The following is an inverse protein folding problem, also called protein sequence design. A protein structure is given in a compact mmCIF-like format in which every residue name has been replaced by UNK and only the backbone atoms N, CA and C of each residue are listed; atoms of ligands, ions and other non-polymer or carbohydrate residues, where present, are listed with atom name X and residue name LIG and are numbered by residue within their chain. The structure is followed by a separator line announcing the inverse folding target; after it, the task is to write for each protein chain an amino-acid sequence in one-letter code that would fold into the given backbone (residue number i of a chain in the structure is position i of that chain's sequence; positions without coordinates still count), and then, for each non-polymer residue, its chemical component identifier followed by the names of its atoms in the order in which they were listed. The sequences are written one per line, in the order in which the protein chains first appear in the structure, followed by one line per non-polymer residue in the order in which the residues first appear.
data_IF_030343527798
#
_entry.id   IF_030343527798
#
_cell.length_a   1.000
_cell.length_b   1.000
_cell.length_c   1.000
_cell.angle_alpha   90.00
_cell.angle_beta   90.00
_cell.angle_gamma   90.00
#
_symmetry.space_group_name_H-M   'P 1'
#
loop_
_entity.id
_entity.type
_entity.pdbx_description
1 polymer ?
#
# COMPACT_ATOMS: atom_id res chain seq x y z
N UNK A 1 -4.12 -2.08 24.90
CA UNK A 1 -5.23 -1.03 25.14
C UNK A 1 -5.54 -0.68 23.55
N UNK A 2 -6.97 -0.71 23.64
CA UNK A 2 -7.30 -0.91 22.45
C UNK A 2 -7.38 0.51 21.38
N UNK A 3 -7.30 0.39 20.11
CA UNK A 3 -7.39 1.62 19.79
C UNK A 3 -8.47 2.31 19.82
N UNK A 4 -8.19 3.37 20.82
CA UNK A 4 -10.36 4.21 20.85
C UNK A 4 -9.89 4.66 19.44
N UNK A 5 -11.14 4.00 19.22
CA UNK A 5 -11.99 5.01 17.81
C UNK A 5 -12.90 5.99 18.17
N UNK A 6 -12.27 7.25 18.48
CA UNK A 6 -13.07 7.80 19.26
C UNK A 6 -12.71 9.27 18.26
N UNK A 7 -13.85 9.86 18.18
CA UNK A 7 -13.63 11.46 17.65
C UNK A 7 -13.41 12.27 18.28
N UNK A 8 -12.23 12.92 18.32
CA UNK A 8 -11.97 13.96 19.13
C UNK A 8 -13.15 15.01 19.73
N UNK A 9 -13.23 15.32 21.10
CA UNK A 9 -14.52 15.74 21.95
C UNK A 9 -15.87 14.99 22.01
N UNK A 10 -16.18 14.04 21.09
CA UNK A 10 -17.33 13.32 20.89
C UNK A 10 -17.48 12.20 21.55
N UNK A 11 -15.96 11.69 22.48
CA UNK A 11 -16.03 10.48 22.84
C UNK A 11 -15.80 8.98 22.71
N UNK A 12 -16.46 8.06 22.95
CA UNK A 12 -16.19 6.53 22.06
C UNK A 12 -17.81 6.47 21.36
N UNK A 13 -17.06 6.59 20.44
CA UNK A 13 -18.25 6.10 18.83
C UNK A 13 -17.84 5.00 18.12
N UNK A 14 -18.86 4.10 17.86
CA UNK A 14 -18.87 3.36 16.87
C UNK A 14 -18.94 3.39 15.68
N UNK A 15 -18.14 3.89 15.12
CA UNK A 15 -17.21 4.54 13.94
C UNK A 15 -18.27 4.37 12.60
N UNK A 16 -18.29 3.14 12.59
CA UNK A 16 -19.63 2.85 11.30
C UNK A 16 -20.83 2.81 11.57
N UNK A 17 -21.29 2.81 12.71
CA UNK A 17 -22.63 3.15 12.46
C UNK A 17 -22.55 4.92 12.67
N UNK A 18 -21.62 5.53 13.64
CA UNK A 18 -21.93 6.99 12.98
C UNK A 18 -22.29 7.51 11.43
N UNK A 19 -21.18 6.31 10.88
CA UNK A 19 -21.02 7.15 9.41
C UNK A 19 -22.08 6.75 8.83
N UNK A 20 -23.00 5.42 8.93
CA UNK A 20 -24.10 5.10 8.14
C UNK A 20 -25.11 5.96 9.13
N UNK A 21 -24.99 6.66 10.00
CA UNK A 21 -26.21 7.75 9.71
C UNK A 21 -26.14 9.17 9.04
N UNK A 22 -24.85 9.27 8.34
CA UNK A 22 -24.96 10.09 7.82
C UNK A 22 -24.66 10.25 6.54
N UNK A 23 -23.86 8.89 5.90
CA UNK A 23 -23.86 8.43 4.44
C UNK A 23 -24.67 7.50 4.24
N UNK A 24 -25.60 7.40 3.25
CA UNK A 24 -26.03 6.78 2.58
C UNK A 24 -25.81 5.01 2.50
N UNK A 25 -26.04 4.10 2.45
CA UNK A 25 -25.84 2.52 2.42
C UNK A 25 -26.01 2.51 0.98
N UNK A 26 -25.03 1.89 -0.11
CA UNK A 26 -25.57 1.69 -1.04
C UNK A 26 -24.87 0.05 -1.42
N UNK A 27 -25.59 -0.45 -1.74
CA UNK A 27 -24.88 -1.78 -2.30
C UNK A 27 -23.93 -1.97 -3.58
N UNK A 28 -22.53 -2.28 -3.32
CA UNK A 28 -21.66 -2.35 -3.68
C UNK A 28 -20.67 -3.89 -3.89
N UNK A 29 -20.36 -3.78 -4.66
CA UNK A 29 -19.60 -4.86 -5.30
C UNK A 29 -17.81 -5.28 -4.65
N UNK A 30 -17.67 -6.73 -3.80
CA UNK A 30 -16.19 -6.96 -3.23
C UNK A 30 -15.21 -7.60 -4.60
N UNK A 31 -14.45 -7.59 -5.35
CA UNK A 31 -13.62 -7.54 -6.35
C UNK A 31 -11.85 -8.21 -5.44
N UNK A 32 -12.29 -9.71 -5.16
CA UNK A 32 -10.66 -10.04 -5.20
C UNK A 32 -9.66 -10.11 -6.28
N UNK A 33 -8.26 -9.54 -6.42
CA UNK A 33 -7.86 -9.43 -7.20
C UNK A 33 -6.22 -10.50 -6.50
N UNK A 34 -6.13 -11.45 -7.47
CA UNK A 34 -5.17 -12.44 -6.80
C UNK A 34 -4.06 -11.95 -6.96
N UNK A 35 -3.01 -13.21 -6.30
CA UNK A 35 -1.78 -12.26 -5.86
C UNK A 35 -0.82 -12.53 -7.73
N UNK A 36 -0.98 -13.52 -8.41
CA UNK A 36 -0.64 -13.61 -9.61
C UNK A 36 -0.49 -12.68 -10.56
N UNK A 37 -1.67 -11.82 -10.69
CA UNK A 37 -2.17 -10.49 -11.29
C UNK A 37 -1.07 -9.39 -11.22
N UNK A 38 -0.05 -9.61 -10.20
CA UNK A 38 0.67 -8.59 -10.75
C UNK A 38 2.08 -8.96 -11.37
N UNK A 39 2.10 -10.10 -11.64
CA UNK A 39 3.12 -10.99 -11.91
C UNK A 39 3.48 -10.74 -13.98
N UNK A 40 1.98 -10.09 -14.17
CA UNK A 40 1.30 -9.87 -15.19
C UNK A 40 1.94 -8.28 -15.53
N UNK A 41 1.92 -7.37 -15.07
CA UNK A 41 2.13 -6.21 -15.15
C UNK A 41 3.31 -5.83 -15.35
N UNK A 42 3.71 -5.47 -16.47
CA UNK A 42 5.02 -5.02 -17.23
C UNK A 42 5.15 -3.72 -16.66
N UNK A 43 6.15 -3.29 -15.29
CA UNK A 43 6.23 -2.23 -14.93
C UNK A 43 5.77 -2.04 -13.52
N UNK A 44 4.94 -3.01 -13.17
CA UNK A 44 4.02 -2.33 -12.05
C UNK A 44 4.85 -1.84 -10.53
N UNK A 45 4.68 -0.69 -10.38
CA UNK A 45 5.60 -0.34 -9.77
C UNK A 45 6.06 -0.78 -7.84
N UNK A 46 5.12 -1.63 -7.62
CA UNK A 46 5.46 -1.98 -6.11
C UNK A 46 6.13 -3.05 -6.62
N UNK A 47 6.56 -3.46 -7.58
CA UNK A 47 7.27 -4.86 -7.67
C UNK A 47 8.71 -4.39 -8.75
N UNK A 48 9.67 -4.14 -8.30
CA UNK A 48 10.79 -3.71 -8.58
C UNK A 48 10.89 -3.11 -10.25
N UNK A 49 11.70 -2.01 -9.83
CA UNK A 49 12.29 -1.41 -10.76
C UNK A 49 13.12 -2.43 -12.03
N UNK A 50 12.93 -2.80 -13.24
CA UNK A 50 14.23 -3.28 -13.80
C UNK A 50 14.53 -2.40 -14.70
N UNK A 51 15.85 -2.01 -13.85
CA UNK A 51 16.79 -1.06 -14.53
C UNK A 51 17.50 -2.37 -14.93
N UNK A 52 18.59 -1.79 -16.85
CA UNK A 52 18.71 -3.11 -17.41
C UNK A 52 20.22 -3.42 -16.78
N UNK A 53 19.59 -4.49 -15.82
CA UNK A 53 21.03 -5.74 -15.16
C UNK A 53 20.89 -6.54 -14.39
N UNK A 54 19.15 -6.63 -13.58
CA UNK A 54 19.65 -7.00 -12.60
C UNK A 54 17.58 -7.67 -12.72
N UNK A 55 17.22 -8.87 -12.99
CA UNK A 55 15.88 -9.19 -12.87
C UNK A 55 15.82 -9.36 -11.40
N UNK A 56 14.88 -8.33 -10.56
CA UNK A 56 14.12 -9.14 -9.23
C UNK A 56 13.41 -10.67 -9.90
N UNK A 57 13.86 -11.73 -9.10
CA UNK A 57 13.21 -12.94 -9.63
C UNK A 57 12.30 -12.62 -8.63
N UNK A 58 11.13 -13.04 -9.05
CA UNK A 58 10.15 -13.87 -8.24
C UNK A 58 10.35 -15.30 -7.91
N UNK A 59 10.96 -15.32 -6.56
CA UNK A 59 11.02 -16.62 -6.08
C UNK A 59 9.78 -17.11 -5.20
N UNK A 60 9.46 -17.86 -5.89
CA UNK A 60 8.31 -18.59 -5.43
C UNK A 60 8.97 -19.83 -4.60
N UNK A 61 9.10 -19.59 -3.12
CA UNK A 61 9.83 -20.59 -2.45
C UNK A 61 7.96 -21.56 -2.21
N UNK A 62 7.98 -22.74 -2.55
CA UNK A 62 7.10 -23.79 -2.03
C UNK A 62 7.68 -24.54 -1.14
N UNK A 63 7.26 -24.02 0.39
CA UNK A 63 7.65 -24.87 1.57
C UNK A 63 6.93 -25.70 1.75
N UNK A 64 6.43 -26.89 2.05
CA UNK A 64 5.44 -27.69 2.99
C UNK A 64 5.71 -27.37 4.63
N UNK A 65 4.43 -26.62 4.56
CA UNK A 65 4.03 -26.55 6.43
C UNK A 65 2.77 -27.61 6.68
N UNK A 66 3.21 -28.43 7.64
CA UNK A 66 1.79 -29.50 7.92
C UNK A 66 1.08 -30.34 6.90
N UNK A 67 2.03 -30.99 5.75
CA UNK A 67 1.44 -31.63 4.57
C UNK A 67 0.90 -30.89 3.79
N UNK A 68 0.89 -29.43 3.48
CA UNK A 68 0.10 -29.01 2.33
C UNK A 68 1.24 -28.20 1.76
N UNK A 69 1.11 -27.74 0.33
CA UNK A 69 1.84 -26.79 0.13
C UNK A 69 2.02 -25.31 0.14
N UNK A 70 2.49 -24.74 0.89
CA UNK A 70 2.44 -23.14 0.95
C UNK A 70 3.02 -22.66 -0.03
N UNK A 71 2.55 -21.70 -0.68
CA UNK A 71 3.57 -20.74 -1.92
C UNK A 71 3.66 -19.43 -0.84
N UNK A 72 4.54 -19.47 -0.39
CA UNK A 72 5.30 -18.17 0.37
C UNK A 72 6.67 -17.03 -1.12
N UNK A 73 5.32 -16.43 -1.49
CA UNK A 73 6.54 -15.00 -2.16
C UNK A 73 6.97 -14.57 -1.93
N UNK A 74 8.24 -14.71 -1.47
CA UNK A 74 9.43 -13.62 -1.07
C UNK A 74 9.87 -13.10 -2.22
N UNK A 75 10.18 -11.36 -1.88
CA UNK A 75 10.35 -10.39 -2.97
C UNK A 75 11.67 -10.07 -2.55
N UNK A 76 12.54 -10.81 -3.54
CA UNK A 76 14.07 -10.22 -3.30
C UNK A 76 13.82 -8.85 -4.12
N UNK A 77 13.93 -7.31 -3.25
CA UNK A 77 14.29 -6.53 -3.73
C UNK A 77 16.14 -6.62 -3.57
N UNK A 78 15.94 -6.51 -5.49
CA UNK A 78 17.90 -6.12 -5.93
C UNK A 78 17.53 -4.52 -5.20
N UNK A 79 19.13 -4.65 -4.36
CA UNK A 79 19.51 -3.48 -4.04
C UNK A 79 19.74 -2.68 -5.27
N UNK A 80 18.58 -1.94 -5.56
CA UNK A 80 18.24 -0.61 -6.61
C UNK A 80 19.13 0.40 -6.16
N UNK A 81 20.61 0.69 -6.13
CA UNK A 81 21.58 1.63 -5.86
C UNK A 81 21.32 2.88 -6.74
N UNK A 82 19.77 3.78 -6.21
CA UNK A 82 19.63 4.81 -6.34
C UNK A 82 20.73 5.81 -6.30
N UNK A 83 21.62 5.97 -5.80
CA UNK A 83 22.60 6.84 -5.49
C UNK A 83 23.66 7.00 -6.88
N UNK A 84 23.88 5.46 -7.26
CA UNK A 84 24.37 5.82 -8.48
C UNK A 84 23.38 5.93 -9.68
N UNK A 85 22.41 6.56 -10.28
CA UNK A 85 21.66 6.55 -11.24
C UNK A 85 22.14 8.28 -11.16
N UNK A 86 21.78 8.80 -12.48
CA UNK A 86 21.25 10.14 -13.11
C UNK A 86 20.20 10.26 -12.27
N UNK A 87 20.11 11.59 -12.42
CA UNK A 87 19.16 12.50 -11.64
C UNK A 87 17.69 12.11 -12.56
N UNK A 88 17.71 11.73 -14.04
CA UNK A 88 16.54 11.33 -14.69
C UNK A 88 15.99 9.80 -14.31
N UNK A 89 17.17 9.28 -14.34
CA UNK A 89 16.85 7.98 -13.90
C UNK A 89 16.30 7.69 -12.47
N UNK A 90 16.32 8.22 -11.82
CA UNK A 90 16.29 8.47 -10.32
C UNK A 90 14.72 9.22 -10.18
N UNK A 91 14.45 9.85 -11.01
CA UNK A 91 13.37 10.47 -10.67
C UNK A 91 12.38 9.58 -11.53
N UNK A 92 12.81 8.52 -12.62
CA UNK A 92 11.55 8.03 -13.30
C UNK A 92 11.73 6.55 -11.87
N UNK A 93 12.79 5.90 -11.32
CA UNK A 93 12.77 5.26 -10.16
C UNK A 93 11.88 5.41 -9.10
N UNK A 94 12.10 6.74 -8.90
CA UNK A 94 10.95 7.20 -7.45
C UNK A 94 9.66 7.68 -7.90
N UNK A 95 9.29 7.30 -8.54
CA UNK A 95 7.94 7.53 -9.77
C UNK A 95 7.60 6.59 -9.58
N UNK A 96 8.00 5.61 -10.32
CA UNK A 96 7.94 3.99 -10.69
C UNK A 96 7.33 3.76 -9.02
N UNK A 97 8.26 3.67 -8.12
CA UNK A 97 8.38 2.77 -6.98
C UNK A 97 7.29 3.28 -6.01
N UNK A 98 6.74 4.85 -6.12
CA UNK A 98 5.79 5.36 -5.52
C UNK A 98 4.26 5.40 -6.41
N UNK A 99 3.89 5.03 -7.65
CA UNK A 99 2.74 4.74 -7.89
C UNK A 99 1.96 3.68 -7.63
N UNK A 100 0.94 4.07 -7.47
CA UNK A 100 -0.43 3.31 -7.04
C UNK A 100 -1.26 2.47 -8.52
N UNK A 101 -1.53 1.15 -8.20
CA UNK A 101 -2.20 0.91 -9.15
C UNK A 101 -3.41 1.28 -9.36
N UNK A 102 -4.30 1.22 -9.80
CA UNK A 102 -6.10 1.62 -10.14
C UNK A 102 -6.65 0.38 -10.66
N UNK A 103 -6.59 -0.19 -9.54
CA UNK A 103 -7.96 -1.78 -10.16
C UNK A 103 -9.47 -0.96 -10.65
N UNK A 104 -9.52 -2.36 -11.78
CA UNK A 104 -10.84 -2.34 -12.63
C UNK A 104 -11.50 -3.96 -11.80
N UNK A 105 -12.75 -3.56 -12.08
CA UNK A 105 -13.65 -5.00 -11.74
C UNK A 105 -13.17 -6.34 -12.55
N UNK A 106 -12.46 -5.69 -14.28
CA UNK A 106 -12.16 -6.78 -14.99
C UNK A 106 -10.90 -7.71 -14.41
N UNK A 107 -10.00 -7.06 -13.43
CA UNK A 107 -8.78 -7.52 -12.99
C UNK A 107 -8.70 -8.68 -11.96
N UNK A 108 -10.14 -8.61 -11.61
CA UNK A 108 -9.98 -9.92 -10.31
C UNK A 108 -11.78 -10.93 -10.31
N UNK A 109 -12.12 -11.14 -9.51
CA UNK A 109 -13.14 -12.00 -9.34
C UNK A 109 -14.13 -11.17 -8.32
N UNK A 110 -15.54 -10.91 -8.57
CA UNK A 110 -16.78 -10.66 -7.83
C UNK A 110 -16.85 -12.10 -6.74
N UNK A 111 -16.54 -11.67 -5.36
CA UNK A 111 -16.69 -12.99 -4.56
C UNK A 111 -17.50 -12.03 -3.18
N UNK A 112 -18.12 -10.75 -3.44
CA UNK A 112 -19.33 -10.73 -2.34
C UNK A 112 -19.52 -9.45 -2.66
N UNK A 113 -20.47 -9.23 -1.60
CA UNK A 113 -20.91 -7.66 -1.50
C UNK A 113 -20.89 -6.38 -0.04
N UNK A 114 -21.00 -5.14 -0.30
CA UNK A 114 -20.53 -4.59 0.34
C UNK A 114 -21.53 -3.32 0.88
N UNK A 115 -22.15 -2.30 1.53
CA UNK A 115 -23.03 -1.63 1.74
C UNK A 115 -22.17 -0.26 1.57
N UNK A 116 -21.38 0.20 0.98
CA UNK A 116 -20.76 1.22 0.65
C UNK A 116 -19.28 1.56 0.70
N UNK A 117 -18.64 1.40 -0.36
CA UNK A 117 -16.44 1.51 -0.24
C UNK A 117 -16.20 2.83 1.02
N UNK A 118 -17.00 3.66 0.92
CA UNK A 118 -16.63 4.91 1.81
C UNK A 118 -16.45 4.18 3.10
N UNK A 119 -17.23 3.25 3.67
CA UNK A 119 -16.82 2.94 5.13
C UNK A 119 -15.56 2.02 5.01
N UNK A 120 -15.16 1.20 4.58
CA UNK A 120 -13.95 0.63 4.22
C UNK A 120 -12.63 1.03 3.95
N UNK A 121 -11.47 0.57 4.52
CA UNK A 121 -9.73 1.14 5.04
C UNK A 121 -9.30 0.50 4.07
N UNK A 122 -8.12 0.77 3.66
CA UNK A 122 -7.29 -0.37 2.73
C UNK A 122 -6.29 -1.12 3.90
N UNK A 123 -5.63 -2.13 4.10
CA UNK A 123 -5.82 -3.06 5.29
C UNK A 123 -6.70 -3.65 6.10
N UNK A 124 -7.42 -2.79 5.92
CA UNK A 124 -8.85 -3.31 6.62
C UNK A 124 -9.27 -5.04 6.09
N UNK A 125 -9.82 -5.92 7.24
CA UNK A 125 -9.83 -6.95 7.04
C UNK A 125 -11.26 -7.46 8.01
N UNK A 126 -11.59 -6.69 8.96
CA UNK A 126 -12.98 -6.92 9.50
C UNK A 126 -14.09 -6.11 8.58
N UNK A 127 -15.67 -6.91 8.72
CA UNK A 127 -16.69 -6.33 8.33
C UNK A 127 -16.40 -6.39 6.91
N UNK A 128 -15.43 -7.42 6.19
CA UNK A 128 -16.17 -8.06 4.96
C UNK A 128 -16.71 -9.31 4.37
N UNK A 129 -17.43 -10.05 5.60
CA UNK A 129 -17.83 -10.73 5.56
C UNK A 129 -17.88 -11.96 4.31
N UNK A 130 -16.71 -11.92 4.19
CA UNK A 130 -16.51 -12.83 2.82
C UNK A 130 -15.23 -14.41 3.91
N UNK A 131 -16.28 -15.59 3.65
CA UNK A 131 -15.32 -16.65 3.96
C UNK A 131 -14.88 -17.81 3.02
N UNK A 132 -14.54 -19.31 2.82
CA UNK A 132 -14.21 -19.69 1.60
C UNK A 132 -12.28 -19.76 1.52
N UNK A 133 -11.74 -18.90 1.94
CA UNK A 133 -10.35 -18.44 1.88
C UNK A 133 -9.38 -19.07 2.76
N UNK A 134 -8.20 -19.55 2.49
CA UNK A 134 -7.30 -19.65 3.44
C UNK A 134 -6.69 -19.23 3.97
N UNK A 135 -6.40 -17.82 3.83
CA UNK A 135 -5.87 -17.59 4.35
C UNK A 135 -7.05 -15.49 4.55
N UNK A 136 -6.83 -14.62 5.38
CA UNK A 136 -6.91 -13.51 5.60
C UNK A 136 -7.08 -12.73 4.77
N UNK A 137 -8.60 -12.06 4.06
CA UNK A 137 -8.86 -11.25 3.19
C UNK A 137 -8.61 -9.90 3.39
N UNK A 138 -7.80 -8.76 3.21
CA UNK A 138 -7.46 -7.63 3.36
C UNK A 138 -8.12 -6.76 1.97
N UNK A 139 -8.40 -5.57 2.74
CA UNK A 139 -8.98 -4.20 1.61
C UNK A 139 -7.58 -4.05 0.96
N UNK A 140 -7.27 -3.97 -0.66
CA UNK A 140 -6.42 -2.85 -0.75
C UNK A 140 -6.17 -1.89 -1.72
N UNK A 141 -7.65 -1.92 -1.73
CA UNK A 141 -8.02 -0.43 -2.76
C UNK A 141 -9.66 -0.41 -2.54
N UNK A 142 -10.37 1.20 -2.56
CA UNK A 142 -11.72 1.32 -2.47
C UNK A 142 -11.36 2.34 -4.09
N UNK A 143 -12.53 2.04 -4.90
CA UNK A 143 -13.34 2.88 -5.37
C UNK A 143 -14.87 3.47 -4.87
N UNK A 144 -14.66 4.24 -4.82
CA UNK A 144 -15.94 5.29 -4.01
C UNK A 144 -17.37 6.05 -5.46
N UNK A 145 -16.52 6.04 -6.19
CA UNK A 145 -17.47 6.52 -7.33
C UNK A 145 -18.05 5.03 -7.86
N UNK A 146 -17.54 4.05 -8.12
CA UNK A 146 -18.20 3.07 -8.25
C UNK A 146 -18.78 1.99 -7.47
N UNK A 147 -18.81 2.71 -6.38
CA UNK A 147 -18.68 1.74 -5.30
C UNK A 147 -18.08 0.47 -4.94
N UNK A 148 -16.58 -0.12 -5.24
CA UNK A 148 -16.22 -0.95 -5.40
C UNK A 148 -15.08 -1.15 -4.30
N UNK A 149 -14.62 -2.33 -3.82
CA UNK A 149 -13.73 -2.41 -2.98
C UNK A 149 -13.07 -3.51 -3.38
N UNK A 150 -11.71 -3.71 -3.57
CA UNK A 150 -10.98 -4.32 -3.74
C UNK A 150 -10.14 -4.71 -3.00
N UNK A 151 -9.86 -6.44 -3.29
CA UNK A 151 -9.21 -7.12 -1.89
C UNK A 151 -8.41 -8.41 -2.46
N UNK A 152 -7.21 -8.54 -1.40
CA UNK A 152 -6.07 -10.21 -1.62
C UNK A 152 -6.27 -10.39 -0.26
N UNK A 153 -5.94 -11.51 -0.75
CA UNK A 153 -5.97 -12.73 -0.11
C UNK A 153 -4.20 -12.79 0.58
N UNK A 154 -4.68 -13.12 1.74
CA UNK A 154 -2.79 -12.81 2.56
C UNK A 154 -2.26 -11.79 3.20
N UNK A 155 -1.84 -11.98 3.96
CA UNK A 155 -0.66 -10.53 4.72
C UNK A 155 0.21 -10.51 3.65
N UNK A 156 0.86 -10.98 2.79
CA UNK A 156 1.57 -10.50 2.01
C UNK A 156 1.31 -10.48 0.45
N UNK A 157 -0.09 -10.05 0.36
CA UNK A 157 -0.56 -9.77 -0.79
C UNK A 157 0.23 -8.43 -1.06
N UNK A 158 0.50 -8.47 -2.39
CA UNK A 158 1.38 -7.59 -3.06
C UNK A 158 0.29 -6.30 -2.78
N UNK A 159 -0.76 -6.10 -3.12
CA UNK A 159 -1.40 -4.64 -3.37
C UNK A 159 -1.63 -4.09 -1.92
N UNK A 160 -0.96 -4.64 -0.78
CA UNK A 160 -0.82 -4.16 0.09
C UNK A 160 0.19 -3.63 0.80
N UNK A 161 1.22 -3.54 0.07
CA UNK A 161 2.83 -3.51 0.27
C UNK A 161 3.32 -2.29 -0.70
N UNK A 162 4.10 -1.44 -0.08
CA UNK A 162 4.62 -0.11 -0.39
C UNK A 162 5.93 0.45 -0.54
N UNK A 163 7.03 0.54 -1.66
CA UNK A 163 8.52 0.70 -1.31
C UNK A 163 8.71 2.29 -1.02
N UNK A 164 7.60 3.05 -1.42
CA UNK A 164 7.68 4.06 -1.59
C UNK A 164 6.43 4.90 -1.33
N UNK A 165 6.59 6.35 -1.20
CA UNK A 165 5.22 6.95 -0.57
C UNK A 165 5.77 8.62 -2.05
N UNK A 166 4.78 9.24 -2.49
CA UNK A 166 5.18 10.67 -3.24
C UNK A 166 4.22 11.33 -2.27
N UNK A 167 4.42 12.95 -1.41
CA UNK A 167 3.61 13.44 -0.90
C UNK A 167 3.65 14.99 -1.86
N UNK A 168 2.88 15.44 -2.12
CA UNK A 168 2.62 16.45 -2.51
C UNK A 168 3.61 17.78 -1.53
N UNK A 169 4.40 18.84 -2.22
CA UNK A 169 4.64 19.61 -1.35
C UNK A 169 4.05 20.75 -0.63
N UNK A 170 2.58 20.70 -0.91
CA UNK A 170 1.52 21.66 -0.19
C UNK A 170 1.19 20.76 1.03
N UNK A 171 1.44 19.72 1.23
CA UNK A 171 0.65 18.77 2.11
C UNK A 171 2.19 18.23 3.26
N UNK A 172 3.02 18.65 2.82
CA UNK A 172 4.28 18.58 3.98
C UNK A 172 4.84 19.74 4.57
N UNK A 173 4.04 19.25 5.86
CA UNK A 173 4.62 20.50 7.32
C UNK A 173 5.92 20.36 7.75
N UNK A 174 6.70 21.14 7.72
CA UNK A 174 7.85 21.24 8.32
C UNK A 174 7.55 22.08 9.74
N UNK A 175 7.58 21.01 10.59
CA UNK A 175 7.88 21.85 12.13
C UNK A 175 9.17 22.50 12.43
N UNK A 176 10.30 21.80 11.71
CA UNK A 176 11.22 22.50 12.05
C UNK A 176 11.84 22.97 10.72
N UNK A 177 11.48 24.11 10.57
CA UNK A 177 11.72 25.16 9.31
C UNK A 177 13.49 25.49 9.00
N UNK A 178 14.57 25.16 10.34
CA UNK A 178 15.68 25.56 9.93
C UNK A 178 15.99 23.86 9.31
N UNK A 179 15.63 22.86 9.32
CA UNK A 179 15.90 21.34 8.77
C UNK A 179 15.14 21.39 7.31
N UNK A 180 14.34 22.18 7.10
CA UNK A 180 13.51 22.15 6.03
C UNK A 180 14.43 21.98 5.04
N UNK A 181 13.96 20.60 3.96
CA UNK A 181 14.71 19.96 2.81
C UNK A 181 14.58 20.89 1.18
N UNK A 182 15.54 21.46 0.80
CA UNK A 182 15.56 22.20 -0.61
C UNK A 182 15.54 20.77 -1.69
N UNK A 183 14.86 21.38 -3.00
CA UNK A 183 15.09 20.90 -4.12
C UNK A 183 16.29 19.98 -4.57
N UNK A 184 16.18 18.70 -5.08
CA UNK A 184 17.44 17.85 -5.26
C UNK A 184 18.24 17.25 -3.80
N UNK A 185 17.80 17.72 -2.71
CA UNK A 185 18.17 17.09 -1.18
C UNK A 185 18.19 15.73 -1.18
N UNK A 186 18.70 14.64 -0.63
CA UNK A 186 18.47 13.58 -0.36
C UNK A 186 18.86 13.78 1.24
N UNK A 187 18.06 12.99 2.47
CA UNK A 187 18.43 12.70 3.12
C UNK A 187 17.99 11.58 4.09
N UNK A 188 18.51 10.85 4.84
CA UNK A 188 18.05 9.46 5.56
C UNK A 188 17.34 9.79 6.85
N UNK A 189 16.46 9.51 7.22
CA UNK A 189 15.29 9.32 8.60
C UNK A 189 14.71 8.18 8.64
N UNK A 190 14.67 8.16 10.15
CA UNK A 190 14.25 7.11 11.05
C UNK A 190 12.28 7.86 10.76
N UNK A 191 11.38 6.85 10.32
CA UNK A 191 10.11 7.61 10.05
C UNK A 191 9.13 6.27 10.44
N UNK A 192 7.86 6.98 10.66
CA UNK A 192 6.82 5.99 11.10
C UNK A 192 5.62 6.72 10.45
N UNK A 193 4.65 6.06 9.67
CA UNK A 193 3.57 6.16 8.60
C UNK A 193 2.09 5.60 9.68
N UNK A 194 2.25 5.19 10.34
CA UNK A 194 1.69 5.28 11.81
C UNK A 194 2.04 5.31 13.07
N UNK A 195 1.12 5.92 13.77
CA UNK A 195 1.27 6.83 15.27
C UNK A 195 2.36 5.31 16.53
N UNK A 196 1.42 4.16 16.07
CA UNK A 196 2.22 2.72 16.95
C UNK A 196 2.91 1.93 15.83
N UNK A 197 3.73 2.10 14.45
CA UNK A 197 4.46 1.69 13.86
C UNK A 197 5.99 1.63 14.60
N UNK A 198 6.54 0.61 14.90
CA UNK A 198 8.36 0.96 15.42
C UNK A 198 8.73 1.88 14.07
N UNK A 199 9.75 2.76 14.53
CA UNK A 199 10.81 3.56 13.37
C UNK A 199 11.15 3.19 12.15
N UNK A 200 11.24 2.76 11.30
CA UNK A 200 11.53 2.73 9.75
C UNK A 200 12.80 3.88 9.18
N UNK A 201 13.66 2.82 8.96
CA UNK A 201 15.03 3.72 7.39
C UNK A 201 13.76 3.89 6.62
N UNK A 202 14.40 5.04 6.23
CA UNK A 202 13.84 5.62 4.98
C UNK A 202 14.64 6.86 4.58
N UNK A 203 14.69 7.06 3.13
CA UNK A 203 15.42 8.33 2.58
C UNK A 203 14.35 9.04 2.08
N UNK A 204 14.28 10.14 2.20
CA UNK A 204 13.46 11.13 1.64
C UNK A 204 14.82 11.87 0.41
N UNK A 205 13.58 12.01 -0.74
CA UNK A 205 14.25 13.00 -1.85
C UNK A 205 13.52 14.18 -1.92
N UNK A 206 14.23 15.03 -1.80
CA UNK A 206 13.02 16.34 -2.08
C UNK A 206 12.87 16.68 -3.45
N UNK A 207 12.13 17.12 -4.30
CA UNK A 207 11.71 17.33 -5.56
C UNK A 207 11.08 18.93 -5.65
N UNK A 208 11.46 19.61 -6.56
CA UNK A 208 10.40 20.74 -6.87
C UNK A 208 9.41 21.05 -6.68
N UNK A 209 8.38 19.82 -6.91
CA UNK A 209 6.79 19.54 -6.47
C UNK A 209 6.52 18.40 -5.68
N UNK A 210 7.29 18.15 -5.40
CA UNK A 210 6.53 17.06 -4.11
C UNK A 210 8.09 15.99 -3.34
N UNK A 211 7.77 15.15 -2.29
CA UNK A 211 8.60 14.78 -1.54
C UNK A 211 8.22 12.77 -1.64
N UNK A 212 9.60 12.22 -2.09
CA UNK A 212 9.27 11.23 -2.07
C UNK A 212 10.33 10.19 -0.75
N UNK A 213 9.74 9.30 0.06
CA UNK A 213 10.05 8.73 1.03
C UNK A 213 9.83 7.26 0.32
N UNK A 214 11.23 6.78 0.28
CA UNK A 214 11.86 5.65 0.16
C UNK A 214 12.51 4.26 0.97
N UNK A 215 11.42 3.83 1.50
CA UNK A 215 11.74 2.70 2.70
C UNK A 215 12.43 1.33 2.75
N UNK A 216 13.47 1.36 3.56
CA UNK A 216 14.27 -0.01 3.67
C UNK A 216 13.67 -1.19 3.28
N UNK A 217 12.63 -1.11 4.01
CA UNK A 217 11.42 -2.72 3.87
C UNK A 217 10.27 -2.05 3.53
N UNK A 218 9.55 -2.85 2.81
CA UNK A 218 8.25 -2.52 2.24
C UNK A 218 6.91 -2.23 3.26
N UNK A 219 6.56 -1.40 3.38
CA UNK A 219 5.14 -0.93 4.11
C UNK A 219 4.07 -1.01 3.80
N UNK A 220 3.21 -1.50 5.50
CA UNK A 220 1.49 -2.24 4.89
C UNK A 220 0.55 -0.83 5.59
#
# INVERSE_FOLDING_TARGET
KKDSQGICFVGKVDLPIFLQQKLSAKDGEVVEIFSDFYAKLEGYPGYGYHGAGDRDELHVVESEANGFPTKEVTFSTGNLNLDMMSDQELDQALKSMSAVYRYKKSDGKIIGRHYGAQFFTIGQRKGLNIGGHKESIFVIDTNIEENVIYVGEGHHHPGLLRKALKISNDEVHWIREDLKMSPGERREYRVRIRYRQPLQNAVLYQRSDCLYMVFDDHQR
#
